data_IF_485756889267
#
_entry.id   IF_485756889267
#
_cell.length_a   1.000
_cell.length_b   1.000
_cell.length_c   1.000
_cell.angle_alpha   90.00
_cell.angle_beta   90.00
_cell.angle_gamma   90.00
#
_symmetry.space_group_name_H-M   'P 1'
#
loop_
_entity.id
_entity.type
_entity.pdbx_description
1 polymer ?
#
# COMPACT_ATOMS: atom_id res chain seq x y z
N UNK A 1 -5.71 12.72 -3.77
CA UNK A 1 -4.57 11.78 -3.13
C UNK A 1 -3.80 10.66 -3.53
N UNK A 2 -2.60 10.98 -3.12
CA UNK A 2 -1.70 9.87 -4.02
C UNK A 2 -0.33 9.33 -3.36
N UNK A 3 -0.68 9.43 -1.69
CA UNK A 3 0.27 8.84 -0.94
C UNK A 3 1.18 6.80 -1.21
N UNK A 4 2.15 7.41 -1.43
CA UNK A 4 2.81 5.89 -1.97
C UNK A 4 3.02 4.74 -0.65
N UNK A 5 1.90 3.56 -0.63
CA UNK A 5 2.28 2.38 0.53
C UNK A 5 2.93 1.17 -0.20
N UNK A 6 3.66 0.77 0.38
CA UNK A 6 4.56 -0.27 0.28
C UNK A 6 3.34 -1.70 0.20
N UNK A 7 2.95 -2.31 -0.17
CA UNK A 7 1.82 -4.04 -0.14
C UNK A 7 2.91 -4.88 -1.26
N UNK A 8 3.42 -5.64 -0.78
CA UNK A 8 3.54 -6.90 -1.74
C UNK A 8 2.37 -7.68 -1.34
N UNK A 9 1.28 -7.76 -1.92
CA UNK A 9 0.46 -8.93 -1.83
C UNK A 9 1.39 -10.18 -1.62
N UNK A 10 1.50 -11.24 -0.69
CA UNK A 10 1.75 -12.20 -0.40
C UNK A 10 1.48 -12.97 -1.57
N UNK A 11 1.19 -12.93 -2.55
CA UNK A 11 1.39 -13.56 -3.22
C UNK A 11 2.86 -14.02 -3.98
N UNK A 12 3.80 -15.02 -3.07
CA UNK A 12 4.69 -15.16 -3.23
C UNK A 12 4.29 -15.54 -5.35
N UNK A 13 5.25 -15.26 -6.05
CA UNK A 13 5.24 -15.54 -7.69
C UNK A 13 6.48 -14.85 -7.64
N UNK A 14 7.95 -15.96 -7.39
CA UNK A 14 8.67 -15.74 -8.04
C UNK A 14 8.82 -16.93 -9.29
N UNK A 15 8.37 -15.77 -10.98
CA UNK A 15 9.26 -16.78 -11.79
C UNK A 15 9.57 -15.72 -13.07
N UNK A 16 10.78 -16.03 -12.91
CA UNK A 16 11.65 -16.07 -14.49
C UNK A 16 11.15 -17.10 -15.44
N UNK A 17 10.34 -16.83 -16.06
CA UNK A 17 10.71 -17.44 -17.81
C UNK A 17 10.58 -16.74 -18.94
N UNK A 18 11.67 -16.92 -19.53
CA UNK A 18 11.94 -16.78 -21.13
C UNK A 18 11.14 -17.99 -22.23
N UNK A 19 10.85 -17.68 -22.99
CA UNK A 19 10.59 -17.86 -24.16
C UNK A 19 9.69 -17.98 -25.31
N UNK A 20 9.86 -18.31 -26.23
CA UNK A 20 9.64 -17.14 -27.62
C UNK A 20 8.43 -18.13 -28.82
N UNK A 21 8.06 -17.03 -29.46
CA UNK A 21 7.51 -17.35 -30.40
C UNK A 21 6.18 -17.64 -31.27
N UNK A 22 5.65 -16.92 -31.78
CA UNK A 22 4.48 -17.45 -33.17
C UNK A 22 3.01 -17.39 -33.14
N UNK A 23 2.47 -16.54 -33.52
CA UNK A 23 1.43 -15.95 -34.85
C UNK A 23 0.10 -17.08 -34.88
N UNK A 24 -0.87 -16.21 -34.90
CA UNK A 24 -2.30 -16.52 -35.74
C UNK A 24 -3.42 -15.59 -35.33
N UNK A 25 -3.78 -14.47 -35.54
CA UNK A 25 -5.40 -13.69 -35.74
C UNK A 25 -6.53 -14.39 -35.19
N UNK A 26 -7.27 -13.31 -34.46
CA UNK A 26 -8.46 -12.91 -35.67
C UNK A 26 -9.17 -11.50 -34.47
N UNK A 27 -9.26 -10.74 -35.09
CA UNK A 27 -10.94 -10.01 -34.37
C UNK A 27 -10.61 -9.08 -33.41
N UNK A 28 -10.26 -7.55 -33.91
CA UNK A 28 -10.94 -6.50 -33.04
C UNK A 28 -11.86 -6.49 -32.43
N UNK A 29 -12.41 -6.39 -31.38
CA UNK A 29 -13.43 -5.28 -31.19
C UNK A 29 -13.01 -4.36 -29.39
N UNK A 30 -12.29 -3.28 -29.72
CA UNK A 30 -11.37 -2.29 -28.89
C UNK A 30 -11.83 -1.49 -27.94
N UNK A 31 -12.33 -2.32 -26.88
CA UNK A 31 -12.33 -1.84 -25.55
C UNK A 31 -11.42 -2.17 -24.99
N UNK A 32 -10.10 -1.28 -24.71
CA UNK A 32 -8.94 -0.82 -23.98
C UNK A 32 -9.19 -1.16 -22.42
N UNK A 33 -9.47 -2.22 -21.88
CA UNK A 33 -9.36 -2.91 -20.61
C UNK A 33 -7.33 -2.60 -20.44
N UNK A 34 -7.39 -1.51 -19.45
CA UNK A 34 -6.17 -1.62 -19.02
C UNK A 34 -5.40 -3.05 -17.97
N UNK A 35 -5.27 -3.59 -18.88
CA UNK A 35 -4.70 -5.20 -18.45
C UNK A 35 -4.60 -5.08 -17.10
N UNK A 36 -5.59 -5.71 -16.38
CA UNK A 36 -5.39 -6.33 -15.15
C UNK A 36 -3.83 -7.38 -14.69
N UNK A 37 -3.33 -6.75 -14.14
CA UNK A 37 -1.87 -7.18 -14.40
C UNK A 37 -1.94 -7.81 -13.18
N UNK A 38 -2.55 -7.55 -12.00
CA UNK A 38 -2.58 -8.16 -10.74
C UNK A 38 -3.92 -8.69 -10.55
N UNK A 39 -4.31 -9.80 -9.89
CA UNK A 39 -5.72 -10.61 -9.91
C UNK A 39 -6.41 -9.82 -8.93
N UNK A 40 -7.99 -10.04 -8.89
CA UNK A 40 -8.97 -9.67 -7.70
C UNK A 40 -8.40 -10.39 -6.67
N UNK A 41 -8.32 -9.47 -5.25
CA UNK A 41 -9.25 -8.20 -5.24
C UNK A 41 -8.55 -6.79 -5.62
N UNK A 42 -7.22 -6.95 -6.11
CA UNK A 42 -6.40 -5.93 -6.64
C UNK A 42 -7.33 -4.82 -7.45
N UNK A 43 -7.29 -3.56 -6.95
CA UNK A 43 -8.25 -2.26 -7.98
C UNK A 43 -7.04 -1.73 -8.92
N UNK A 44 -6.81 -1.64 -10.05
CA UNK A 44 -5.57 -1.05 -10.70
C UNK A 44 -5.93 0.43 -11.17
N UNK A 45 -5.43 1.33 -10.64
CA UNK A 45 -4.95 2.70 -10.60
C UNK A 45 -4.00 3.12 -12.07
N UNK A 46 -4.60 4.30 -12.64
CA UNK A 46 -3.79 4.78 -13.27
C UNK A 46 -2.34 5.33 -12.92
N UNK A 47 -1.35 5.39 -13.30
CA UNK A 47 -0.07 6.37 -13.21
C UNK A 47 -0.29 8.22 -12.80
N UNK A 48 -1.31 8.15 -13.39
CA UNK A 48 -1.69 9.62 -13.70
C UNK A 48 -2.25 9.75 -11.69
N UNK A 49 -2.70 9.41 -10.79
CA UNK A 49 -2.68 9.54 -9.49
C UNK A 49 -1.71 10.01 -8.80
N UNK A 50 -0.32 9.35 -9.28
CA UNK A 50 0.79 9.75 -8.68
C UNK A 50 1.50 11.44 -9.47
N UNK A 51 0.48 11.85 -10.37
CA UNK A 51 1.11 13.13 -11.06
C UNK A 51 1.20 14.24 -10.19
N UNK A 52 2.22 15.29 -10.58
CA UNK A 52 2.29 16.16 -9.54
C UNK A 52 1.30 16.89 -9.24
N UNK A 53 1.06 17.59 -8.27
CA UNK A 53 0.00 18.27 -7.66
C UNK A 53 0.59 19.76 -6.92
N UNK A 54 -0.46 20.23 -6.47
CA UNK A 54 0.27 21.72 -5.37
C UNK A 54 1.14 21.06 -4.31
N UNK A 55 1.28 20.21 -3.69
CA UNK A 55 1.82 19.59 -2.85
C UNK A 55 2.75 18.08 -2.79
N UNK A 56 3.81 17.91 -3.85
CA UNK A 56 4.15 17.04 -4.74
C UNK A 56 3.16 15.83 -5.35
N UNK A 57 2.97 15.18 -5.18
CA UNK A 57 1.77 13.63 -5.44
C UNK A 57 0.56 14.17 -5.05
N UNK A 58 0.41 15.23 -3.76
CA UNK A 58 -0.98 15.28 -3.38
C UNK A 58 -1.09 16.51 -3.22
N UNK A 59 -2.46 16.87 -2.94
CA UNK A 59 -2.62 18.46 -3.03
C UNK A 59 -2.79 19.23 -1.77
N UNK A 60 -2.82 18.60 -0.57
CA UNK A 60 -2.27 19.04 1.00
C UNK A 60 -0.93 18.57 1.21
N UNK A 61 -0.36 18.91 2.48
CA UNK A 61 0.41 18.53 3.22
C UNK A 61 -0.40 17.07 3.96
N UNK A 62 0.79 16.61 4.34
CA UNK A 62 0.31 15.20 5.43
C UNK A 62 -0.70 16.31 6.74
N UNK A 63 -1.80 15.32 7.70
CA UNK A 63 -1.94 16.05 8.58
C UNK A 63 -0.48 16.33 9.77
N UNK A 64 -1.77 17.73 10.76
CA UNK A 64 -0.76 17.98 11.66
C UNK A 64 -0.86 16.52 12.32
N UNK A 65 -1.35 16.11 13.31
CA UNK A 65 -1.59 15.08 14.27
C UNK A 65 -1.65 14.07 13.81
N UNK A 66 -0.79 13.19 13.27
CA UNK A 66 -0.28 11.97 12.97
C UNK A 66 -0.53 10.82 13.83
N UNK A 67 -1.20 9.17 13.51
CA UNK A 67 -0.80 8.71 14.57
C UNK A 67 0.24 8.08 14.72
N UNK A 68 0.60 7.64 16.37
CA UNK A 68 1.33 7.21 16.89
C UNK A 68 2.84 8.23 17.07
N UNK A 69 2.49 9.40 16.65
CA UNK A 69 3.44 10.68 16.85
C UNK A 69 4.55 10.28 15.90
N UNK A 70 4.20 9.56 14.42
CA UNK A 70 5.21 9.60 13.75
C UNK A 70 5.78 10.76 13.22
N UNK A 71 6.69 11.04 12.71
CA UNK A 71 7.60 12.11 12.37
C UNK A 71 7.38 12.46 11.06
N UNK A 72 6.76 13.74 10.97
CA UNK A 72 5.65 14.21 10.17
C UNK A 72 6.24 15.04 9.02
N UNK A 73 7.71 15.17 8.78
CA UNK A 73 8.43 15.28 8.01
C UNK A 73 9.14 14.44 7.33
N UNK A 74 9.31 13.46 8.19
CA UNK A 74 9.59 11.88 7.53
C UNK A 74 7.82 11.40 6.59
N UNK A 75 6.70 11.72 6.89
CA UNK A 75 5.47 11.24 6.76
C UNK A 75 5.44 12.26 5.12
N UNK A 76 5.55 13.07 5.52
CA UNK A 76 5.06 14.34 4.14
C UNK A 76 6.24 14.28 3.25
N UNK A 77 7.44 13.29 3.65
CA UNK A 77 8.47 13.54 2.28
C UNK A 77 8.27 12.19 1.82
N UNK A 78 7.43 11.41 2.37
CA UNK A 78 7.31 9.81 1.96
C UNK A 78 5.98 9.73 1.04
N UNK A 79 4.80 10.47 1.75
CA UNK A 79 3.95 10.49 1.22
C UNK A 79 3.87 11.61 -0.57
N UNK A 80 4.35 12.85 -0.51
CA UNK A 80 3.80 13.67 -0.97
C UNK A 80 5.27 13.56 -2.00
N UNK A 81 6.10 13.40 -1.73
CA UNK A 81 7.71 13.88 -2.62
C UNK A 81 8.15 12.58 -2.90
N UNK A 82 8.11 11.40 -2.71
CA UNK A 82 8.60 9.98 -2.87
C UNK A 82 7.58 9.29 -3.95
N UNK A 83 8.26 8.75 -4.77
CA UNK A 83 7.90 8.08 -6.40
C UNK A 83 7.99 6.70 -5.98
N UNK A 84 9.17 6.36 -5.40
CA UNK A 84 9.71 5.23 -4.89
C UNK A 84 10.12 4.73 -4.08
N UNK A 85 9.48 3.57 -3.63
CA UNK A 85 9.99 2.99 -1.84
C UNK A 85 9.18 3.21 -1.10
N UNK A 86 9.27 3.08 0.27
CA UNK A 86 8.40 3.87 1.62
C UNK A 86 9.74 4.62 1.95
N UNK A 87 9.37 4.86 3.60
CA UNK A 87 10.16 5.03 4.41
C UNK A 87 11.42 3.70 4.68
N UNK A 88 12.47 4.51 5.69
CA UNK A 88 13.57 3.09 6.38
C UNK A 88 12.99 1.82 6.32
N UNK A 89 13.21 0.86 5.86
CA UNK A 89 13.07 -0.35 6.37
C UNK A 89 13.34 -0.61 8.06
N UNK A 90 12.32 -0.76 8.54
CA UNK A 90 11.88 -1.34 10.21
C UNK A 90 11.73 0.33 10.87
N UNK A 91 11.34 1.41 10.43
CA UNK A 91 11.24 2.03 10.82
C UNK A 91 10.06 2.28 11.60
N UNK A 92 8.89 1.61 11.70
CA UNK A 92 7.53 1.50 12.21
C UNK A 92 8.48 0.64 13.62
N UNK A 93 9.28 -0.09 13.57
CA UNK A 93 10.20 -0.89 15.13
C UNK A 93 10.39 -0.17 16.08
N UNK A 94 10.72 1.55 15.67
CA UNK A 94 10.98 2.32 16.58
C UNK A 94 9.75 3.11 17.07
N UNK A 95 8.50 3.03 16.44
CA UNK A 95 7.67 3.75 16.65
C UNK A 95 7.15 3.27 18.30
N UNK A 96 7.26 3.87 19.41
CA UNK A 96 6.37 2.73 20.60
C UNK A 96 5.37 2.40 21.07
N UNK A 97 4.70 3.80 20.69
CA UNK A 97 3.04 4.02 20.63
C UNK A 97 2.40 2.83 19.47
N UNK A 98 3.07 2.63 18.23
CA UNK A 98 2.27 1.86 17.57
C UNK A 98 3.07 0.39 18.08
N UNK A 99 3.79 0.02 18.63
CA UNK A 99 4.04 -1.20 19.29
C UNK A 99 3.09 -1.42 20.04
N UNK A 100 3.29 -0.18 21.62
CA UNK A 100 2.16 -0.40 21.99
C UNK A 100 0.71 -0.87 22.02
N UNK A 101 -0.21 -0.04 21.02
CA UNK A 101 -1.28 -0.52 20.20
C UNK A 101 -1.66 -1.96 20.02
N UNK A 102 -0.24 -2.31 19.29
CA UNK A 102 -0.26 -3.89 18.67
C UNK A 102 -0.50 -4.78 20.14
N UNK A 103 0.07 -4.58 21.06
CA UNK A 103 0.20 -5.38 21.94
C UNK A 103 -0.55 -5.03 22.75
N UNK A 104 -1.83 -4.20 23.38
CA UNK A 104 -3.09 -3.93 23.48
C UNK A 104 -4.48 -4.40 23.06
N UNK A 105 -3.94 -4.04 21.54
CA UNK A 105 -5.35 -4.76 20.78
C UNK A 105 -5.78 -6.21 20.94
N UNK A 106 -6.83 -6.20 21.44
CA UNK A 106 -7.51 -7.66 21.92
C UNK A 106 -8.10 -8.79 20.54
N UNK A 107 -7.68 -10.07 21.01
CA UNK A 107 -7.44 -10.77 19.71
C UNK A 107 -8.19 -10.86 18.54
N UNK A 108 -9.74 -10.10 19.09
CA UNK A 108 -10.75 -10.23 18.20
C UNK A 108 -10.99 -8.71 17.06
N UNK A 109 -9.74 -7.94 18.09
CA UNK A 109 -10.28 -6.38 16.71
C UNK A 109 -9.07 -6.40 16.29
N UNK A 110 -9.27 -5.18 15.47
CA UNK A 110 -8.00 -4.58 13.94
C UNK A 110 -7.58 -3.30 14.65
N UNK A 111 -6.47 -2.83 13.96
CA UNK A 111 -5.74 -1.79 13.99
C UNK A 111 -6.16 -1.28 12.60
N UNK A 112 -7.14 0.21 12.09
CA UNK A 112 -7.20 0.57 10.83
C UNK A 112 -5.96 1.60 10.85
N UNK A 113 -5.20 1.52 9.64
CA UNK A 113 -4.37 2.37 9.04
C UNK A 113 -4.66 3.03 8.51
N UNK A 114 -4.59 5.20 8.45
CA UNK A 114 -4.94 5.67 7.74
C UNK A 114 -4.33 6.57 6.76
N UNK A 115 -4.66 7.22 5.52
CA UNK A 115 -4.00 7.84 4.49
C UNK A 115 -3.70 9.53 5.10
N UNK A 116 -2.32 9.53 5.51
CA UNK A 116 -1.57 10.79 6.00
C UNK A 116 -2.01 11.81 5.75
N UNK A 117 -2.93 11.88 4.68
CA UNK A 117 -2.79 13.25 4.32
C UNK A 117 -4.54 13.95 4.26
N UNK A 118 -5.39 12.23 4.23
CA UNK A 118 -6.97 12.65 4.23
C UNK A 118 -7.77 11.98 5.56
N UNK A 119 -7.05 11.45 5.76
CA UNK A 119 -7.58 10.56 7.16
C UNK A 119 -8.35 9.70 6.79
N UNK A 120 -8.67 8.95 5.55
CA UNK A 120 -9.06 8.07 4.89
C UNK A 120 -9.10 6.66 5.35
N UNK A 121 -9.28 5.66 5.91
CA UNK A 121 -8.78 4.60 5.72
C UNK A 121 -8.56 3.66 4.49
N UNK A 122 -7.63 2.89 4.74
CA UNK A 122 -7.04 2.09 4.14
C UNK A 122 -6.45 1.04 3.88
N UNK A 123 -5.93 0.26 5.15
CA UNK A 123 -5.75 -0.99 5.60
C UNK A 123 -6.51 -1.32 7.37
N UNK A 124 -6.83 -3.00 7.57
CA UNK A 124 -7.32 -3.07 8.90
C UNK A 124 -6.05 -3.98 8.89
N UNK A 125 -5.54 -4.55 9.70
CA UNK A 125 -4.79 -5.40 10.05
C UNK A 125 -4.89 -5.68 11.71
N UNK A 126 -5.41 -7.56 12.11
CA UNK A 126 -4.80 -8.38 11.37
C UNK A 126 -6.12 -8.95 10.79
N UNK A 127 -5.90 -9.41 9.37
CA UNK A 127 -7.51 -10.13 9.21
C UNK A 127 -6.99 -11.71 8.40
N UNK A 128 -7.66 -12.97 9.53
CA UNK A 128 -6.91 -14.33 9.38
C UNK A 128 -6.05 -14.61 9.96
N UNK A 129 -5.29 -13.89 10.58
CA UNK A 129 -4.38 -14.32 11.34
C UNK A 129 -4.37 -13.76 12.96
N UNK A 130 -3.16 -13.86 13.65
CA UNK A 130 -3.30 -13.04 15.23
C UNK A 130 -2.67 -11.89 14.75
N UNK A 131 -2.38 -10.82 15.74
CA UNK A 131 -1.81 -9.37 15.43
C UNK A 131 -0.29 -9.79 15.81
N UNK A 132 -0.21 -11.06 16.52
CA UNK A 132 1.46 -11.49 16.26
C UNK A 132 2.28 -11.46 15.62
N UNK A 133 1.27 -12.28 14.53
CA UNK A 133 1.62 -12.86 13.21
C UNK A 133 1.52 -11.77 12.22
N UNK A 134 1.00 -11.02 12.29
CA UNK A 134 1.18 -9.55 11.59
C UNK A 134 2.26 -8.57 11.74
N UNK A 135 2.51 -8.72 13.04
CA UNK A 135 3.70 -7.67 13.62
C UNK A 135 5.05 -8.81 13.06
N UNK A 136 5.32 -10.22 13.26
CA UNK A 136 5.77 -11.43 12.70
C UNK A 136 6.74 -10.77 10.88
N UNK A 137 5.24 -11.35 10.40
CA UNK A 137 5.43 -10.98 9.35
C UNK A 137 5.96 -9.57 8.28
N UNK A 138 5.13 -8.32 9.32
CA UNK A 138 5.83 -7.18 8.69
C UNK A 138 7.48 -7.29 9.53
N UNK A 139 8.05 -7.98 10.38
CA UNK A 139 9.45 -7.51 11.08
C UNK A 139 10.19 -8.20 9.69
N UNK A 140 9.67 -9.29 9.25
CA UNK A 140 10.09 -10.24 8.50
C UNK A 140 10.62 -9.18 6.85
N UNK A 141 9.30 -8.50 6.45
CA UNK A 141 9.22 -7.90 5.36
C UNK A 141 9.77 -6.16 5.60
N UNK A 142 10.13 -5.80 6.67
CA UNK A 142 10.44 -4.51 6.89
C UNK A 142 9.37 -3.12 7.01
N UNK A 143 8.38 -3.73 6.47
CA UNK A 143 7.52 -2.38 7.14
C UNK A 143 6.09 -3.51 6.87
N UNK A 144 4.83 -2.64 7.73
CA UNK A 144 3.72 -3.08 7.89
C UNK A 144 3.14 -3.92 6.93
N UNK A 145 3.03 -5.26 6.39
CA UNK A 145 2.74 -6.05 5.73
C UNK A 145 1.23 -6.44 5.75
N UNK A 146 0.23 -6.03 5.11
CA UNK A 146 -0.99 -6.32 4.74
C UNK A 146 -1.48 -7.50 3.51
N UNK A 147 -2.62 -8.20 3.86
CA UNK A 147 -3.03 -9.00 3.19
C UNK A 147 -3.87 -8.44 1.99
N UNK A 148 -4.35 -8.99 0.75
CA UNK A 148 -5.76 -8.14 0.34
C UNK A 148 -7.06 -8.07 1.09
N UNK A 149 -7.53 -8.94 1.69
CA UNK A 149 -8.28 -8.48 2.30
C UNK A 149 -8.42 -7.93 3.72
N UNK A 150 -7.30 -7.04 4.23
CA UNK A 150 -7.19 -6.20 4.60
C UNK A 150 -6.95 -4.83 4.13
N UNK A 151 -7.02 -4.78 3.18
CA UNK A 151 -7.26 -3.70 2.00
C UNK A 151 -8.05 -2.70 1.76
N UNK A 152 -8.52 -1.57 1.99
CA UNK A 152 -10.36 -0.92 1.95
C UNK A 152 -9.90 -0.55 0.15
N UNK A 153 -10.37 -1.54 -0.59
CA UNK A 153 -10.15 -1.16 -1.89
C UNK A 153 -11.36 -0.13 -2.80
N UNK A 154 -11.51 0.87 -1.89
CA UNK A 154 -12.53 2.08 -2.04
C UNK A 154 -11.29 3.38 -1.83
N UNK A 155 -10.43 2.67 -1.22
CA UNK A 155 -9.51 4.23 -1.05
C UNK A 155 -8.25 4.37 -1.58
N UNK A 156 -7.80 2.39 -1.91
CA UNK A 156 -6.94 2.08 -2.55
C UNK A 156 -6.78 1.69 -3.71
N UNK A 157 -5.29 1.96 -4.43
CA UNK A 157 -4.87 1.32 -6.08
C UNK A 157 -4.04 0.65 -5.96
N UNK A 158 -3.59 -0.34 -6.70
CA UNK A 158 -2.33 -0.79 -7.57
C UNK A 158 -1.86 -0.54 -8.66
N UNK A 159 -0.43 0.70 -8.65
CA UNK A 159 -0.23 1.02 -9.88
C UNK A 159 0.65 -0.19 -10.78
N UNK A 160 0.81 -0.17 -11.97
CA UNK A 160 1.19 -1.07 -13.13
C UNK A 160 3.03 -1.80 -12.73
N UNK A 161 3.92 -1.01 -11.36
CA UNK A 161 4.84 -1.17 -11.00
C UNK A 161 4.55 -2.03 -9.68
N UNK A 162 3.33 -2.47 -9.26
CA UNK A 162 2.87 -2.83 -8.07
C UNK A 162 2.82 -1.90 -6.61
N UNK A 163 2.99 -0.54 -7.27
CA UNK A 163 2.82 0.86 -6.27
C UNK A 163 1.83 0.00 -5.70
N UNK A 164 1.38 0.51 -4.19
CA UNK A 164 -0.39 0.83 -3.56
C UNK A 164 -0.33 2.32 -3.68
N UNK A 165 -1.32 2.88 -3.86
CA UNK A 165 -1.50 4.40 -3.64
C UNK A 165 -2.55 4.57 -3.04
N UNK A 166 -3.23 5.59 -2.26
CA UNK A 166 -4.04 6.48 -1.78
C UNK A 166 -5.16 7.16 -2.80
N UNK A 167 -6.36 6.90 -2.67
CA UNK A 167 -7.29 7.94 -3.67
C UNK A 167 -8.71 8.73 -3.21
#
# INVERSE_FOLDING_TARGET
PGCTYHHRSSHKITTKVITTANNKSQTNTNTMSAAQKYPAPAVMGPESIMSKKAHGTSATPVQENLRWNVDRSVADRICNFNRHYAEHSGYFKTVPEFLNETNDTPADKEITFYDSNTGKPLFYAPRGRTMEQFIKESRNHGWPSFRDDEVEWKNVRVLMNGETVSV
#
